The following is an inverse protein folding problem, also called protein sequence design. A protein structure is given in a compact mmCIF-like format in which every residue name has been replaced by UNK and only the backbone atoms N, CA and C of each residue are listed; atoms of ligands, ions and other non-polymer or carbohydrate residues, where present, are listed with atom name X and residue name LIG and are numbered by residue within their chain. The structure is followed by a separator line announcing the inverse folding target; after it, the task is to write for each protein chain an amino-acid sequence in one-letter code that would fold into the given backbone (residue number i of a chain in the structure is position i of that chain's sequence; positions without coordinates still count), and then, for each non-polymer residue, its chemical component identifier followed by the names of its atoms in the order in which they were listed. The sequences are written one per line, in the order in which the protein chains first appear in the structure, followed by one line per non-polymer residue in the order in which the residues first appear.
data_IF_488517303400
#
_entry.id   IF_488517303400
#
_cell.length_a   1.000
_cell.length_b   1.000
_cell.length_c   1.000
_cell.angle_alpha   90.00
_cell.angle_beta   90.00
_cell.angle_gamma   90.00
#
_symmetry.space_group_name_H-M   'P 1'
#
loop_
_entity.id
_entity.type
_entity.pdbx_description
1 polymer ?
#
# COMPACT_ATOMS: atom_id res chain seq x y z
N UNK A 1 -23.80 -18.55 1.15
CA UNK A 1 -23.26 -19.38 1.56
C UNK A 1 -22.11 -19.53 0.88
N UNK A 2 -22.11 -20.42 0.06
CA UNK A 2 -21.60 -21.58 -0.92
C UNK A 2 -20.78 -20.56 -1.90
N UNK A 3 -20.90 -19.28 -2.09
CA UNK A 3 -20.33 -18.41 -2.85
C UNK A 3 -18.84 -17.71 -2.45
N UNK A 4 -18.99 -17.46 -0.84
CA UNK A 4 -17.76 -16.79 -0.06
C UNK A 4 -17.19 -17.75 0.43
N UNK A 5 -17.07 -19.43 0.69
CA UNK A 5 -15.72 -19.87 0.92
C UNK A 5 -15.36 -20.28 -0.16
N UNK A 6 -16.20 -20.52 -1.38
CA UNK A 6 -15.29 -20.67 -2.63
C UNK A 6 -14.41 -19.38 -3.02
N UNK A 7 -15.00 -18.62 -2.84
CA UNK A 7 -13.98 -17.36 -2.83
C UNK A 7 -12.55 -17.28 -1.43
N UNK A 8 -13.24 -17.29 -0.68
CA UNK A 8 -11.77 -17.92 0.70
C UNK A 8 -11.13 -18.90 -0.01
N UNK A 9 -11.55 -20.07 -0.59
CA UNK A 9 -10.66 -21.30 -0.72
C UNK A 9 -9.61 -20.68 -2.30
N UNK A 10 -10.33 -20.01 -2.97
CA UNK A 10 -9.42 -19.32 -4.02
C UNK A 10 -8.00 -18.75 -3.42
N UNK A 11 -7.93 -18.10 -2.56
CA UNK A 11 -6.94 -16.84 -1.51
C UNK A 11 -6.34 -17.23 -0.80
N UNK A 12 -6.32 -18.62 -0.23
CA UNK A 12 -5.96 -19.73 0.44
C UNK A 12 -5.30 -20.89 -0.36
N UNK A 13 -5.18 -20.83 -1.63
CA UNK A 13 -4.81 -21.34 -2.39
C UNK A 13 -2.63 -21.34 -2.26
N UNK A 14 -2.27 -22.43 -2.76
CA UNK A 14 -1.20 -22.36 -2.72
C UNK A 14 -0.75 -20.95 -4.43
N UNK A 15 -0.02 -20.45 -3.99
CA UNK A 15 0.45 -19.45 -5.38
C UNK A 15 -0.37 -18.35 -5.51
N UNK A 16 -1.46 -18.35 -5.14
CA UNK A 16 -2.50 -17.40 -5.00
C UNK A 16 -1.95 -15.82 -5.49
N UNK A 17 -0.99 -15.70 -4.39
CA UNK A 17 -0.46 -14.28 -3.46
C UNK A 17 0.82 -13.98 -4.81
N UNK A 18 1.68 -14.99 -4.77
CA UNK A 18 2.65 -14.76 -6.18
C UNK A 18 2.49 -14.64 -7.54
N UNK A 19 1.56 -14.93 -7.62
CA UNK A 19 1.00 -15.67 -9.34
C UNK A 19 0.04 -13.97 -10.13
N UNK A 20 -0.29 -13.07 -8.69
CA UNK A 20 -1.10 -11.92 -9.06
C UNK A 20 0.02 -10.91 -10.11
N UNK A 21 -0.80 -10.34 -10.97
CA UNK A 21 -0.41 -9.50 -11.82
C UNK A 21 -0.09 -8.31 -11.33
N UNK A 22 1.29 -7.30 -11.49
CA UNK A 22 1.47 -5.56 -10.65
C UNK A 22 0.02 -4.99 -11.31
N UNK A 23 -0.20 -3.84 -10.61
CA UNK A 23 -1.08 -3.38 -11.11
C UNK A 23 -0.45 -2.09 -11.99
N UNK A 24 -0.86 -2.26 -13.12
CA UNK A 24 -0.28 -0.91 -14.14
C UNK A 24 0.36 0.19 -13.81
N UNK A 25 1.89 0.28 -13.56
CA UNK A 25 2.74 1.37 -13.42
C UNK A 25 3.15 1.40 -11.85
N UNK A 26 2.50 0.04 -11.27
CA UNK A 26 2.65 0.44 -9.88
C UNK A 26 4.08 0.02 -9.63
N UNK A 27 4.78 -0.75 -10.36
CA UNK A 27 6.41 -1.15 -10.17
C UNK A 27 7.01 -0.53 -10.30
N UNK A 28 7.35 0.23 -11.35
CA UNK A 28 7.56 1.63 -11.94
C UNK A 28 7.92 2.75 -10.82
N UNK A 29 6.24 3.09 -10.79
CA UNK A 29 5.92 4.10 -9.87
C UNK A 29 6.90 4.32 -8.58
N UNK A 30 6.59 3.01 -7.59
CA UNK A 30 7.48 3.08 -6.55
C UNK A 30 9.17 2.58 -6.45
N UNK A 31 9.39 2.13 -7.53
CA UNK A 31 10.84 2.26 -7.76
C UNK A 31 11.38 3.62 -8.25
N UNK A 32 10.80 4.21 -8.62
CA UNK A 32 11.37 5.56 -8.91
C UNK A 32 10.96 6.64 -7.79
N UNK A 33 9.86 6.44 -6.99
CA UNK A 33 9.62 6.82 -5.54
C UNK A 33 10.81 6.44 -4.54
N UNK A 34 10.95 5.69 -4.49
CA UNK A 34 12.65 4.63 -3.69
C UNK A 34 13.45 5.77 -4.12
N UNK A 35 13.86 6.23 -5.28
CA UNK A 35 14.93 6.87 -5.93
C UNK A 35 15.19 8.37 -5.30
N UNK A 36 13.86 8.93 -5.20
CA UNK A 36 13.86 10.47 -4.64
C UNK A 36 14.67 10.73 -3.48
N UNK A 37 15.26 11.85 -3.60
CA UNK A 37 15.76 12.41 -2.50
C UNK A 37 14.61 12.35 -1.10
N UNK A 38 15.37 12.28 0.30
CA UNK A 38 14.63 12.18 1.38
C UNK A 38 12.72 11.89 1.33
N UNK A 39 13.24 11.01 0.73
CA UNK A 39 12.16 9.90 0.69
C UNK A 39 12.53 7.86 1.02
N UNK A 40 11.90 7.92 2.22
CA UNK A 40 11.74 6.33 2.26
C UNK A 40 10.38 5.63 2.04
N UNK A 41 10.46 4.39 1.17
CA UNK A 41 9.41 3.69 0.95
C UNK A 41 9.44 2.23 1.42
N UNK A 42 8.15 2.39 2.14
CA UNK A 42 7.82 0.78 2.71
C UNK A 42 6.53 0.33 1.67
N UNK A 43 6.57 -1.33 1.62
CA UNK A 43 5.19 -1.90 1.11
C UNK A 43 4.90 -2.36 2.64
N UNK A 44 3.95 -1.90 3.29
CA UNK A 44 2.93 -2.01 4.30
C UNK A 44 1.64 -3.00 3.89
N UNK A 45 1.91 -4.28 3.85
CA UNK A 45 0.76 -5.13 3.81
C UNK A 45 0.49 -5.86 5.01
N UNK A 46 -0.87 -6.65 4.72
CA UNK A 46 -1.37 -7.39 5.35
C UNK A 46 -1.68 -8.88 5.72
N UNK A 47 -1.56 -9.92 6.11
CA UNK A 47 -1.50 -10.97 5.96
C UNK A 47 -3.07 -11.65 6.05
N UNK A 48 -3.89 -12.69 5.30
CA UNK A 48 -4.70 -13.07 5.58
C UNK A 48 -4.56 -14.13 6.89
N UNK A 49 -5.77 -14.58 7.57
CA UNK A 49 -5.70 -15.28 8.86
C UNK A 49 -4.90 -16.70 8.61
N UNK A 50 -5.14 -17.40 7.38
CA UNK A 50 -5.00 -18.77 6.72
C UNK A 50 -3.09 -18.26 6.35
N UNK A 51 -2.37 -17.69 7.21
CA UNK A 51 -1.27 -17.46 6.55
C UNK A 51 -0.18 -18.20 5.93
N UNK A 52 -0.42 -19.72 6.29
CA UNK A 52 0.45 -20.89 5.59
C UNK A 52 0.99 -20.50 4.05
N UNK A 53 0.75 -19.86 3.13
CA UNK A 53 1.24 -19.16 1.56
C UNK A 53 1.28 -18.04 1.53
N UNK A 54 0.09 -16.93 2.33
CA UNK A 54 0.30 -15.55 2.33
C UNK A 54 1.54 -15.00 2.68
N UNK A 55 2.30 -14.77 3.60
CA UNK A 55 3.29 -13.97 4.09
C UNK A 55 4.33 -14.47 3.91
N UNK A 56 4.50 -15.71 3.44
CA UNK A 56 6.07 -16.41 2.22
C UNK A 56 5.96 -15.61 0.56
N UNK A 57 4.46 -15.86 0.25
CA UNK A 57 4.48 -15.69 -1.30
C UNK A 57 4.22 -13.84 -1.48
N UNK A 58 4.22 -13.03 0.00
CA UNK A 58 4.14 -11.54 -0.56
C UNK A 58 5.75 -11.48 -0.89
N UNK A 59 6.46 -11.72 0.53
CA UNK A 59 8.15 -11.25 0.24
C UNK A 59 8.60 -12.43 -0.99
N UNK A 60 8.28 -13.30 -1.75
CA UNK A 60 8.41 -13.59 -3.14
C UNK A 60 8.04 -13.36 -4.43
N UNK A 61 6.96 -12.47 -4.31
CA UNK A 61 6.44 -11.34 -5.09
C UNK A 61 7.04 -10.21 -4.89
N UNK A 62 7.22 -9.75 -3.86
CA UNK A 62 8.31 -8.24 -3.68
C UNK A 62 9.64 -8.48 -4.21
N UNK A 63 10.03 -10.00 -3.87
CA UNK A 63 11.61 -9.53 -4.78
C UNK A 63 11.22 -10.13 -5.95
N UNK A 64 10.47 -10.70 -6.34
CA UNK A 64 10.23 -11.30 -8.13
C UNK A 64 10.20 -9.49 -9.04
N UNK A 65 9.34 -8.73 -8.40
CA UNK A 65 8.97 -7.21 -9.26
C UNK A 65 9.78 -6.20 -8.87
N UNK A 66 10.47 -6.07 -7.68
CA UNK A 66 11.31 -5.28 -6.74
C UNK A 66 13.17 -5.70 -7.20
N UNK A 67 13.43 -6.91 -6.43
CA UNK A 67 14.46 -6.98 -6.27
C UNK A 67 14.31 -6.99 -4.86
N UNK A 68 15.75 -8.26 -4.58
CA UNK A 68 15.86 -8.53 -3.30
C UNK A 68 16.36 -7.44 -2.37
N UNK A 69 17.01 -6.20 -2.55
CA UNK A 69 16.94 -5.01 -1.76
C UNK A 69 16.01 -4.58 -1.34
N UNK A 70 14.72 -4.81 -2.20
CA UNK A 70 13.36 -4.48 -1.66
C UNK A 70 12.77 -5.07 -0.46
N UNK A 71 12.95 -6.51 -0.17
CA UNK A 71 12.58 -6.89 1.22
C UNK A 71 13.16 -6.59 2.06
N UNK A 72 14.04 -5.58 2.65
CA UNK A 72 14.18 -5.04 3.27
C UNK A 72 12.74 -3.74 4.32
N UNK A 73 12.52 -3.69 2.76
CA UNK A 73 11.46 -2.47 3.17
C UNK A 73 9.67 -2.83 3.27
N UNK A 74 9.88 -4.32 3.54
CA UNK A 74 8.48 -4.88 3.57
C UNK A 74 7.96 -4.79 5.32
N UNK A 75 6.68 -4.05 5.22
CA UNK A 75 6.26 -4.67 6.61
C UNK A 75 5.08 -5.27 6.92
N UNK A 76 5.46 -6.39 7.72
CA UNK A 76 4.02 -6.83 7.33
C UNK A 76 3.36 -7.25 8.76
N UNK A 77 2.06 -6.62 8.75
CA UNK A 77 1.20 -6.27 10.14
C UNK A 77 -0.03 -6.29 9.20
N UNK A 78 -1.23 -6.53 10.47
CA UNK A 78 -3.11 -6.74 10.69
C UNK A 78 -3.23 -5.43 11.10
N UNK A 79 -2.29 -5.01 11.53
CA UNK A 79 -2.54 -3.19 12.14
C UNK A 79 -1.63 -2.29 11.39
N UNK A 80 -2.10 -1.26 10.88
CA UNK A 80 -1.37 -0.46 9.58
C UNK A 80 -1.16 1.09 10.79
N UNK A 81 -2.01 0.96 11.85
CA UNK A 81 -2.24 2.26 12.81
C UNK A 81 -1.11 1.94 13.81
N UNK A 82 -0.36 1.24 14.17
CA UNK A 82 0.79 1.60 15.11
C UNK A 82 1.96 1.94 14.21
N UNK A 83 2.50 1.43 12.70
CA UNK A 83 3.30 1.90 11.88
C UNK A 83 3.30 3.41 11.59
N UNK A 84 4.07 4.28 12.07
CA UNK A 84 4.27 5.37 11.63
C UNK A 84 4.91 5.64 10.13
N UNK A 85 4.26 6.93 9.48
CA UNK A 85 4.58 7.68 8.22
C UNK A 85 4.50 8.73 7.99
N UNK A 86 4.52 9.62 6.79
CA UNK A 86 3.68 10.42 6.63
C UNK A 86 2.63 10.15 5.48
N UNK A 87 2.29 9.27 4.74
CA UNK A 87 1.51 8.62 3.87
C UNK A 87 1.39 7.29 4.14
N UNK A 88 -0.01 6.99 3.83
CA UNK A 88 -0.36 5.65 3.61
C UNK A 88 -1.11 5.93 2.34
N UNK A 89 -0.68 4.75 0.85
CA UNK A 89 -1.29 4.98 -0.11
C UNK A 89 -2.28 3.12 0.31
N UNK A 90 -3.46 3.55 0.00
CA UNK A 90 -3.83 1.93 0.64
C UNK A 90 -5.06 1.89 -0.06
N UNK A 91 -5.84 1.16 -0.53
CA UNK A 91 -7.17 0.70 -1.46
C UNK A 91 -8.26 0.63 -0.22
N UNK A 92 -7.95 0.06 1.09
CA UNK A 92 -8.97 0.36 1.91
C UNK A 92 -9.57 1.19 2.10
N UNK A 93 -11.17 1.53 2.19
CA UNK A 93 -11.62 3.02 3.04
C UNK A 93 -11.71 3.10 4.50
N UNK A 94 -11.55 2.58 5.13
CA UNK A 94 -11.63 1.88 6.76
C UNK A 94 -11.06 1.59 7.49
N UNK A 95 -9.23 2.27 7.40
CA UNK A 95 -7.90 1.53 7.73
C UNK A 95 -8.02 2.04 9.34
N UNK A 96 -8.38 1.17 10.51
CA UNK A 96 -8.56 1.30 11.99
C UNK A 96 -7.90 0.17 12.87
N UNK A 97 -7.32 0.46 13.78
CA UNK A 97 -6.63 -0.31 14.75
C UNK A 97 -6.55 0.27 16.14
N UNK A 98 -5.25 -0.15 16.52
CA UNK A 98 -5.10 0.30 18.20
C UNK A 98 -4.45 1.89 17.92
N UNK A 99 -4.21 2.37 16.97
CA UNK A 99 -3.61 3.68 17.34
C UNK A 99 -5.14 4.72 16.61
N UNK A 100 -5.76 5.42 17.89
CA UNK A 100 -6.84 6.05 17.04
C UNK A 100 -6.55 7.49 16.49
N UNK A 101 -5.06 7.74 16.54
CA UNK A 101 -4.37 8.99 15.57
C UNK A 101 -3.63 8.31 14.64
N UNK A 102 -3.57 7.81 13.64
CA UNK A 102 -2.25 7.49 12.79
C UNK A 102 -1.63 8.55 12.19
N UNK A 103 -0.01 8.31 11.92
CA UNK A 103 0.67 9.48 11.60
C UNK A 103 0.72 9.88 10.41
N UNK A 104 0.28 9.06 9.63
CA UNK A 104 0.41 9.11 8.53
C UNK A 104 -1.73 9.84 8.01
N UNK A 105 -0.89 10.34 6.85
CA UNK A 105 -2.73 10.91 5.72
C UNK A 105 -2.77 9.62 5.35
N UNK A 106 -4.33 9.10 5.08
CA UNK A 106 -4.72 8.06 4.30
C UNK A 106 -4.61 8.87 2.69
N UNK A 107 -4.13 8.41 1.81
CA UNK A 107 -4.57 8.86 0.27
C UNK A 107 -5.39 7.35 0.08
N UNK A 108 -6.47 6.85 -0.35
CA UNK A 108 -7.23 6.03 -0.69
C UNK A 108 -6.94 6.13 -2.23
N UNK A 109 -6.44 4.70 -2.80
CA UNK A 109 -5.99 3.96 -3.92
C UNK A 109 -7.12 3.61 -4.46
N UNK A 110 -7.45 4.53 -5.79
CA UNK A 110 -8.69 3.45 -6.44
C UNK A 110 -8.94 2.28 -6.90
N UNK A 111 -9.81 1.28 -6.34
CA UNK A 111 -10.01 0.39 -6.62
C UNK A 111 -11.58 0.18 -6.96
N UNK A 112 -12.16 -1.38 -7.93
CA UNK A 112 -13.10 -1.80 -8.17
C UNK A 112 -14.31 -1.92 -7.02
N UNK A 113 -13.84 -1.67 -5.71
CA UNK A 113 -14.87 -1.91 -5.03
C UNK A 113 -14.82 -0.46 -4.41
N UNK A 114 -13.91 0.67 -4.16
CA UNK A 114 -14.53 1.57 -4.02
C UNK A 114 -14.45 2.86 -4.73
N UNK A 115 -14.61 2.49 -5.90
CA UNK A 115 -14.51 3.79 -7.15
C UNK A 115 -15.56 4.83 -7.16
N UNK A 116 -16.53 3.95 -6.21
CA UNK A 116 -18.01 4.65 -5.86
C UNK A 116 -18.15 5.61 -4.46
N UNK A 117 -17.27 5.42 -3.81
CA UNK A 117 -17.12 6.34 -2.92
C UNK A 117 -16.87 7.58 -2.73
N UNK A 118 -17.48 8.09 -2.62
CA UNK A 118 -17.62 9.72 -2.47
C UNK A 118 -16.80 10.02 -1.17
N UNK A 119 -15.79 10.74 -1.15
CA UNK A 119 -14.54 11.19 -0.02
C UNK A 119 -14.85 12.29 0.42
N UNK A 120 -14.62 13.09 1.88
CA UNK A 120 -15.15 14.35 2.10
C UNK A 120 -13.40 14.80 1.85
N UNK A 121 -13.70 16.36 1.89
CA UNK A 121 -12.51 17.22 2.29
C UNK A 121 -11.99 16.95 4.09
N UNK A 122 -10.86 16.91 3.78
CA UNK A 122 -9.59 16.92 3.30
C UNK A 122 -9.16 15.89 2.67
N UNK A 123 -10.17 14.22 2.45
CA UNK A 123 -9.37 13.21 2.30
C UNK A 123 -9.10 12.86 0.89
N UNK A 124 -7.77 12.68 0.24
CA UNK A 124 -7.33 12.38 -0.86
C UNK A 124 -7.48 11.15 -1.67
N UNK A 125 -7.46 11.16 -3.07
CA UNK A 125 -7.65 10.10 -3.57
C UNK A 125 -6.80 9.96 -4.81
N UNK A 126 -6.11 8.26 -5.01
CA UNK A 126 -4.75 8.45 -6.20
C UNK A 126 -5.72 7.70 -6.94
N UNK A 127 -5.88 7.95 -8.57
CA UNK A 127 -7.03 7.25 -9.56
C UNK A 127 -6.18 5.93 -10.10
N UNK A 128 -5.00 6.32 -9.78
CA UNK A 128 -4.20 5.29 -10.74
C UNK A 128 -2.33 5.81 -10.65
N UNK A 129 -1.51 4.88 -10.62
CA UNK A 129 -0.08 5.30 -10.84
C UNK A 129 0.20 6.00 -11.82
N UNK A 130 -0.60 6.16 -13.16
CA UNK A 130 -0.59 6.78 -14.25
C UNK A 130 -0.64 8.40 -13.58
N UNK A 131 -1.46 8.94 -12.20
CA UNK A 131 -1.55 10.10 -12.10
C UNK A 131 -0.27 10.49 -11.06
N UNK A 132 -0.18 11.91 -10.99
CA UNK A 132 0.64 12.83 -10.29
C UNK A 132 1.00 12.34 -9.26
N UNK A 133 1.73 11.37 -8.57
CA UNK A 133 1.44 10.77 -7.16
C UNK A 133 2.98 11.76 -6.51
N UNK A 134 3.47 12.08 -7.17
CA UNK A 134 4.85 13.06 -6.97
C UNK A 134 4.21 14.04 -5.93
N UNK A 135 2.88 15.30 -6.43
CA UNK A 135 2.77 16.09 -5.78
C UNK A 135 2.10 15.65 -4.86
N UNK A 136 1.56 14.36 -4.32
CA UNK A 136 1.03 13.90 -2.96
C UNK A 136 2.05 13.94 -2.16
N UNK A 137 3.25 13.66 -2.59
CA UNK A 137 4.52 13.77 -1.59
C UNK A 137 5.22 14.76 -1.25
N UNK A 138 5.08 15.59 -2.54
CA UNK A 138 5.94 16.95 -2.14
C UNK A 138 4.63 17.48 -1.17
N UNK A 139 3.70 17.44 -1.30
CA UNK A 139 2.93 18.31 0.02
C UNK A 139 2.78 18.03 1.12
N UNK A 140 3.96 16.78 1.14
CA UNK A 140 4.28 16.51 3.22
C UNK A 140 5.48 16.87 3.19
N UNK A 141 6.46 17.21 2.05
CA UNK A 141 7.77 17.50 2.19
C UNK A 141 7.53 18.96 3.29
N UNK A 142 8.89 19.20 3.85
CA UNK A 142 9.02 20.20 4.52
C UNK A 142 9.11 21.82 3.14
N UNK A 143 8.68 22.62 3.64
CA UNK A 143 8.98 23.95 2.88
C UNK A 143 10.42 24.41 3.44
N UNK A 144 11.68 23.88 2.43
CA UNK A 144 12.58 24.30 2.50
C UNK A 144 12.56 26.04 3.26
N UNK A 145 13.10 26.05 4.63
CA UNK A 145 13.53 27.54 4.82
C UNK A 145 14.65 27.99 4.59
N UNK A 146 14.26 28.71 3.52
CA UNK A 146 15.20 29.88 2.85
C UNK A 146 14.80 31.34 2.99
N UNK A 147 14.62 31.47 4.67
CA UNK A 147 14.51 32.35 5.30
C UNK A 147 14.97 32.16 6.59
N UNK A 148 16.17 32.42 6.84
CA UNK A 148 17.05 34.23 6.63
C UNK A 148 18.46 34.03 6.38
#
# INVERSE_FOLDING_TARGET
MLDKEKAISIWESKNFFIELDPIPGAVEAVKQMAKLENTDVFICTSPIKKYRYCAYEKYAWVEKHFGQEFLEQIVLTRDKTVISGDLLIDDRSDITGAEPNPSWEHVLFTACHNKHLQLQPPSRRLHSWAENWRAILDSKRPLHSWAI
#
